data_IF_993509564462
#
_entry.id   IF_993509564462
#
_cell.length_a   1.000
_cell.length_b   1.000
_cell.length_c   1.000
_cell.angle_alpha   90.00
_cell.angle_beta   90.00
_cell.angle_gamma   90.00
#
_symmetry.space_group_name_H-M   'P 1'
#
loop_
_entity.id
_entity.type
_entity.pdbx_description
1 polymer ?
#
# COMPACT_ATOMS: atom_id res chain seq x y z
N UNK A 1 -7.96 21.71 3.28
CA UNK A 1 -7.14 21.40 2.40
C UNK A 1 -6.59 20.14 3.53
N UNK A 2 -7.19 18.69 3.17
CA UNK A 2 -6.49 17.42 3.74
C UNK A 2 -4.95 17.89 3.32
N UNK A 3 -3.69 18.30 4.70
CA UNK A 3 -2.22 17.64 4.23
C UNK A 3 -2.05 16.10 4.19
N UNK A 4 -1.71 16.55 2.89
CA UNK A 4 -1.24 15.27 2.46
C UNK A 4 0.19 15.04 2.98
N UNK A 5 0.13 13.98 3.50
CA UNK A 5 1.08 13.29 4.21
C UNK A 5 2.34 13.11 3.35
N UNK A 6 3.14 13.99 3.27
CA UNK A 6 4.52 13.39 1.81
C UNK A 6 5.21 12.12 2.82
N UNK A 7 4.42 10.89 2.18
CA UNK A 7 5.43 9.66 2.71
C UNK A 7 7.48 9.82 2.05
N UNK A 8 7.77 9.32 3.22
CA UNK A 8 9.55 9.41 3.50
C UNK A 8 9.95 8.08 2.92
N UNK A 9 11.07 8.32 2.46
CA UNK A 9 11.36 6.72 2.22
C UNK A 9 11.54 6.00 2.70
N UNK A 10 11.52 6.42 4.25
CA UNK A 10 12.21 5.36 5.20
C UNK A 10 11.12 4.70 5.40
N UNK A 11 9.60 5.46 5.95
CA UNK A 11 8.15 4.96 5.62
C UNK A 11 7.75 3.72 4.68
N UNK A 12 8.43 4.33 3.53
CA UNK A 12 7.90 3.45 2.61
C UNK A 12 8.94 1.87 2.85
N UNK A 13 9.80 2.14 3.21
CA UNK A 13 10.87 1.03 3.36
C UNK A 13 10.59 0.30 4.98
N UNK A 14 9.72 1.00 5.76
CA UNK A 14 9.15 0.29 6.81
C UNK A 14 7.59 -0.45 6.53
N UNK A 15 7.24 0.09 5.96
CA UNK A 15 5.86 -0.59 4.90
C UNK A 15 6.05 -1.81 4.32
N UNK A 16 7.20 -1.43 3.68
CA UNK A 16 7.93 -3.06 2.62
C UNK A 16 7.99 -4.45 3.70
N UNK A 17 8.72 -3.57 4.70
CA UNK A 17 9.61 -4.90 5.22
C UNK A 17 8.61 -5.72 6.36
N UNK A 18 7.18 -4.88 6.60
CA UNK A 18 6.04 -5.12 7.44
C UNK A 18 5.44 -5.65 6.98
N UNK A 19 4.94 -5.65 5.71
CA UNK A 19 4.32 -6.84 4.17
C UNK A 19 5.12 -8.17 4.12
N UNK A 20 6.33 -7.72 3.71
CA UNK A 20 7.16 -8.52 3.80
C UNK A 20 6.91 -10.09 4.81
N UNK A 21 7.09 -9.45 6.09
CA UNK A 21 6.89 -10.42 7.25
C UNK A 21 5.34 -10.73 7.62
N UNK A 22 4.25 -10.46 6.65
CA UNK A 22 3.40 -10.95 7.02
C UNK A 22 3.01 -12.41 5.77
N UNK A 23 2.01 -13.04 6.36
CA UNK A 23 1.82 -13.99 5.14
C UNK A 23 0.00 -13.95 5.04
N UNK A 24 0.20 -13.04 3.69
CA UNK A 24 -0.54 -12.57 2.61
C UNK A 24 -1.46 -13.50 2.26
N UNK A 25 -2.79 -13.86 2.50
CA UNK A 25 -3.66 -14.25 1.34
C UNK A 25 -3.95 -13.95 0.34
N UNK A 26 -4.02 -15.18 -0.30
CA UNK A 26 -4.36 -14.88 -1.75
C UNK A 26 -5.27 -13.71 -2.64
N UNK A 27 -6.59 -13.82 -1.77
CA UNK A 27 -6.96 -12.17 -2.10
C UNK A 27 -7.70 -11.87 -1.03
N UNK A 28 -8.05 -10.50 -1.04
CA UNK A 28 -8.90 -9.28 -0.02
C UNK A 28 -9.41 -8.27 -0.42
N UNK A 29 -10.63 -8.48 -0.01
CA UNK A 29 -11.79 -7.35 0.24
C UNK A 29 -11.53 -6.29 1.01
N UNK A 30 -11.11 -4.91 0.13
CA UNK A 30 -10.29 -4.01 1.36
C UNK A 30 -11.39 -3.04 1.90
N UNK A 31 -12.27 -3.05 0.38
CA UNK A 31 -13.81 -2.20 0.65
C UNK A 31 -14.86 -2.85 0.32
N UNK A 32 -16.39 -2.59 -0.21
CA UNK A 32 -16.94 -2.83 -0.77
C UNK A 32 -17.11 -2.66 -2.37
N UNK A 33 -16.35 -1.95 -2.49
CA UNK A 33 -15.72 -1.25 -4.29
C UNK A 33 -14.66 -1.76 -4.70
N UNK A 34 -13.43 -2.36 -3.70
CA UNK A 34 -12.13 -2.75 -3.94
C UNK A 34 -12.25 -4.02 -3.57
N UNK A 35 -11.92 -5.12 -4.48
CA UNK A 35 -11.86 -6.82 -4.28
C UNK A 35 -10.44 -6.77 -5.11
N UNK A 36 -9.02 -7.16 -4.25
CA UNK A 36 -7.62 -7.85 -4.92
C UNK A 36 -8.09 -9.02 -5.34
N UNK A 37 -7.89 -9.32 -6.10
CA UNK A 37 -8.30 -11.21 -6.67
C UNK A 37 -6.22 -11.55 -6.27
N UNK A 38 -5.42 -10.95 -6.62
CA UNK A 38 -3.91 -11.42 -5.77
C UNK A 38 -3.38 -10.47 -5.31
N UNK A 39 -3.66 -10.86 -4.11
CA UNK A 39 -2.83 -9.26 -3.35
C UNK A 39 -1.50 -9.21 -3.18
N UNK A 40 -0.32 -10.69 -3.13
CA UNK A 40 0.68 -10.54 -3.32
C UNK A 40 1.14 -9.73 -4.09
N UNK A 41 0.69 -9.98 -5.54
CA UNK A 41 1.25 -9.27 -6.75
C UNK A 41 1.17 -7.84 -6.59
N UNK A 42 -0.63 -7.35 -6.24
CA UNK A 42 -0.76 -5.98 -6.00
C UNK A 42 -0.18 -5.73 -4.97
N UNK A 43 0.52 -5.92 -4.19
CA UNK A 43 1.29 -5.33 -3.20
C UNK A 43 2.65 -5.09 -3.85
N UNK A 44 3.23 -5.78 -4.70
CA UNK A 44 4.50 -5.65 -5.51
C UNK A 44 4.56 -4.62 -6.26
N UNK A 45 3.05 -4.44 -7.12
CA UNK A 45 2.62 -3.68 -8.28
C UNK A 45 2.85 -2.09 -7.13
N UNK A 46 2.00 -2.32 -6.06
CA UNK A 46 2.12 -0.73 -5.52
C UNK A 46 3.07 -0.45 -4.93
N UNK A 47 3.87 -1.05 -4.43
CA UNK A 47 5.85 -0.61 -4.04
C UNK A 47 5.91 -0.20 -4.91
N UNK A 48 6.28 -0.64 -6.34
CA UNK A 48 7.37 -0.05 -7.63
C UNK A 48 6.29 1.14 -8.09
N UNK A 49 4.83 1.57 -7.67
CA UNK A 49 4.25 2.41 -8.05
C UNK A 49 5.06 3.58 -7.14
N UNK A 50 5.23 3.46 -5.77
CA UNK A 50 5.22 4.29 -4.69
C UNK A 50 7.00 4.82 -5.09
N UNK A 51 7.63 3.51 -5.03
CA UNK A 51 9.00 3.91 -5.33
C UNK A 51 9.21 5.09 -6.92
N UNK A 52 8.41 5.30 -7.49
CA UNK A 52 8.37 6.21 -8.96
C UNK A 52 7.88 7.13 -8.21
N UNK A 53 6.62 7.16 -7.75
CA UNK A 53 5.85 8.26 -7.73
C UNK A 53 6.39 9.34 -6.15
N UNK A 54 7.42 8.81 -5.80
CA UNK A 54 8.03 9.14 -4.28
C UNK A 54 8.25 11.08 -4.14
N UNK A 55 8.40 11.31 -5.55
CA UNK A 55 8.74 12.14 -5.81
C UNK A 55 7.21 13.41 -5.98
N UNK A 56 6.47 12.87 -6.26
CA UNK A 56 4.83 13.72 -6.40
C UNK A 56 3.77 13.33 -5.60
N UNK A 57 3.58 14.50 -4.28
CA UNK A 57 2.38 13.98 -3.66
C UNK A 57 1.09 13.91 -4.38
N UNK A 58 0.85 14.48 -5.75
CA UNK A 58 -0.16 14.13 -5.97
C UNK A 58 -0.65 12.65 -6.39
N UNK A 59 0.87 11.59 -6.91
CA UNK A 59 1.00 10.13 -6.94
C UNK A 59 0.78 9.19 -6.04
N UNK A 60 0.47 9.90 -5.30
CA UNK A 60 0.47 8.88 -3.38
C UNK A 60 -0.66 8.44 -3.33
N UNK A 61 -1.46 7.64 -4.30
CA UNK A 61 -2.74 7.29 -4.42
C UNK A 61 -2.00 5.20 -4.24
N UNK A 62 -1.06 4.66 -5.18
CA UNK A 62 -0.31 3.30 -4.30
C UNK A 62 -0.58 3.29 -2.91
N UNK A 63 0.20 4.13 -2.22
CA UNK A 63 0.25 4.50 -0.89
C UNK A 63 -0.99 4.39 0.34
N UNK A 64 -2.01 5.23 -0.03
CA UNK A 64 -3.49 4.99 0.82
C UNK A 64 -3.93 3.66 0.46
N UNK A 65 -3.80 2.85 -0.57
CA UNK A 65 -4.20 1.63 -1.01
C UNK A 65 -3.16 0.94 -0.51
N UNK A 66 -1.91 0.98 0.05
CA UNK A 66 -1.40 0.17 0.93
C UNK A 66 -1.58 -0.17 2.70
N UNK A 67 -1.76 1.21 2.71
CA UNK A 67 -2.31 1.48 4.07
C UNK A 67 -3.55 0.97 4.62
N UNK A 68 -4.45 0.81 3.24
CA UNK A 68 -6.19 -0.04 3.81
C UNK A 68 -5.69 -1.22 3.96
N UNK A 69 -5.13 -2.02 2.67
CA UNK A 69 -4.61 -3.52 2.39
C UNK A 69 -4.18 -3.53 3.95
N UNK A 70 -3.07 -2.60 4.97
CA UNK A 70 -2.40 -2.83 5.51
C UNK A 70 -3.35 -3.30 6.96
N UNK A 71 -4.23 -1.98 7.17
CA UNK A 71 -5.65 -2.15 8.39
C UNK A 71 -6.51 -2.64 7.99
N UNK A 72 -6.31 -3.81 6.71
CA UNK A 72 -7.54 -4.42 6.94
C UNK A 72 -6.69 -5.98 6.99
N UNK A 73 -5.44 -6.28 6.85
CA UNK A 73 -4.69 -7.64 7.55
C UNK A 73 -4.29 -7.42 9.02
N UNK A 74 -4.32 -6.60 9.48
CA UNK A 74 -4.24 -6.30 11.19
C UNK A 74 -5.81 -6.63 12.06
N UNK A 75 -6.64 -6.47 11.08
CA UNK A 75 -7.94 -6.04 11.90
C UNK A 75 -9.06 -7.33 11.30
#
# INVERSE_FOLDING_TARGET
MEERKIYKKEELKALREWFASQNLPQSLQVDKATYIPNLKETVERLFNQAEVCFENPKMQGCLILLENIKAKLVN
#
